data_IF_415208557608
#
_entry.id   IF_415208557608
#
_cell.length_a   1.000
_cell.length_b   1.000
_cell.length_c   1.000
_cell.angle_alpha   90.00
_cell.angle_beta   90.00
_cell.angle_gamma   90.00
#
_symmetry.space_group_name_H-M   'P 1'
#
loop_
_entity.id
_entity.type
_entity.pdbx_description
1 polymer ?
#
# COMPACT_ATOMS: atom_id res chain seq x y z
N UNK A 1 47.79 -33.37 36.05
CA UNK A 1 46.80 -32.56 35.69
C UNK A 1 46.36 -32.00 34.66
N UNK A 2 45.23 -32.51 34.14
CA UNK A 2 45.25 -31.78 32.35
C UNK A 2 43.93 -31.19 32.87
N UNK A 3 44.11 -29.69 33.16
CA UNK A 3 42.85 -28.19 33.14
C UNK A 3 42.02 -28.64 31.70
N UNK A 4 41.03 -29.14 31.75
CA UNK A 4 40.41 -28.91 30.64
C UNK A 4 39.46 -27.83 30.75
N UNK A 5 39.42 -26.96 30.32
CA UNK A 5 39.28 -25.68 29.81
C UNK A 5 37.46 -25.64 29.04
N UNK A 6 36.66 -25.88 29.54
CA UNK A 6 35.37 -26.33 29.08
C UNK A 6 34.96 -24.58 28.53
N UNK A 7 35.32 -24.79 26.88
CA UNK A 7 34.67 -23.38 26.22
C UNK A 7 33.47 -24.00 26.21
N UNK A 8 32.57 -22.95 26.77
CA UNK A 8 31.55 -22.25 26.98
C UNK A 8 30.85 -22.00 25.24
N UNK A 9 29.98 -22.52 24.66
CA UNK A 9 29.87 -21.96 23.48
C UNK A 9 28.31 -21.51 23.73
N UNK A 10 28.90 -20.10 23.26
CA UNK A 10 28.06 -18.68 23.51
C UNK A 10 26.83 -19.14 22.59
N UNK A 11 25.15 -18.35 22.90
CA UNK A 11 24.15 -18.82 22.60
C UNK A 11 24.35 -18.74 21.13
N UNK A 12 24.18 -19.48 20.23
CA UNK A 12 23.82 -18.95 18.56
C UNK A 12 22.73 -18.10 18.30
N UNK A 13 23.43 -16.84 17.47
CA UNK A 13 22.61 -16.06 17.31
C UNK A 13 20.91 -16.53 16.70
N UNK A 14 20.02 -16.51 16.74
CA UNK A 14 18.34 -16.79 16.17
C UNK A 14 18.78 -16.07 14.89
N UNK A 15 18.84 -17.13 14.22
CA UNK A 15 18.44 -16.86 12.26
C UNK A 15 17.32 -16.31 12.49
N UNK A 16 17.25 -14.50 12.18
CA UNK A 16 15.87 -13.67 11.96
C UNK A 16 15.43 -14.82 10.39
N UNK A 17 13.55 -14.88 10.52
CA UNK A 17 13.34 -15.66 9.62
C UNK A 17 13.25 -14.61 8.62
N UNK A 18 13.68 -15.17 7.50
CA UNK A 18 13.71 -14.47 6.08
C UNK A 18 12.67 -14.17 5.77
N UNK A 19 11.61 -13.09 5.30
CA UNK A 19 10.82 -13.30 4.89
C UNK A 19 10.68 -13.27 3.57
N UNK A 20 9.72 -14.84 3.15
CA UNK A 20 9.34 -15.73 1.83
C UNK A 20 8.73 -14.30 1.14
N UNK A 21 9.34 -14.85 -0.07
CA UNK A 21 8.95 -14.08 -1.32
C UNK A 21 7.03 -13.95 -1.21
N UNK A 22 6.72 -15.37 -0.77
CA UNK A 22 5.17 -15.73 -1.09
C UNK A 22 4.38 -14.69 0.13
N UNK A 23 5.16 -14.25 1.37
CA UNK A 23 4.55 -13.62 2.37
C UNK A 23 4.12 -11.86 1.95
N UNK A 24 5.25 -11.15 0.79
CA UNK A 24 4.78 -10.33 -0.01
C UNK A 24 3.66 -10.15 -0.77
N UNK A 25 3.54 -11.09 -1.85
CA UNK A 25 2.27 -11.12 -2.48
C UNK A 25 1.16 -11.45 -2.06
N UNK A 26 1.21 -12.17 -0.71
CA UNK A 26 0.09 -12.57 -0.06
C UNK A 26 -1.05 -11.53 0.99
N UNK A 27 0.27 -10.69 1.53
CA UNK A 27 0.01 -9.30 1.72
C UNK A 27 -0.10 -8.09 0.82
N UNK A 28 0.03 -7.81 -0.61
CA UNK A 28 -0.23 -6.97 -1.56
C UNK A 28 -1.99 -7.34 -2.14
N UNK A 29 -2.01 -9.34 -2.09
CA UNK A 29 -3.51 -9.45 -2.79
C UNK A 29 -4.14 -9.31 -0.88
N UNK A 30 -3.90 -9.10 -0.38
CA UNK A 30 -4.83 -8.83 1.00
C UNK A 30 -5.33 -7.85 0.92
N UNK A 31 -3.93 -6.83 0.58
CA UNK A 31 -4.43 -5.14 0.74
C UNK A 31 -5.06 -4.54 -0.04
N UNK A 32 -5.00 -5.81 -1.43
CA UNK A 32 -5.63 -4.85 -2.49
C UNK A 32 -7.09 -5.08 -2.61
N UNK A 33 -7.37 -6.41 -2.26
CA UNK A 33 -8.68 -7.12 -1.51
C UNK A 33 -9.44 -6.00 -0.67
N UNK A 34 -8.71 -5.49 0.24
CA UNK A 34 -9.35 -4.57 1.09
C UNK A 34 -9.96 -3.32 0.57
N UNK A 35 -8.81 -2.58 -0.40
CA UNK A 35 -9.14 -1.85 -0.86
C UNK A 35 -10.35 -1.80 -1.88
N UNK A 36 -10.36 -3.12 -2.47
CA UNK A 36 -11.19 -2.87 -3.37
C UNK A 36 -12.71 -3.08 -2.55
N UNK A 37 -12.74 -4.21 -2.08
CA UNK A 37 -14.14 -4.27 -1.30
C UNK A 37 -14.83 -2.66 -0.80
N UNK A 38 -13.45 -2.04 -0.12
CA UNK A 38 -14.24 -0.86 0.49
C UNK A 38 -14.42 0.32 -0.33
N UNK A 39 -13.92 0.02 -1.49
CA UNK A 39 -14.10 1.08 -2.78
C UNK A 39 -15.32 1.16 -3.24
N UNK A 40 -16.05 -0.23 -3.12
CA UNK A 40 -17.41 -0.77 -3.67
C UNK A 40 -18.51 -0.29 -2.56
N UNK A 41 -17.94 -0.24 -1.02
CA UNK A 41 -18.54 0.53 -0.04
C UNK A 41 -18.59 2.31 -0.06
N UNK A 42 -18.14 2.85 -0.83
CA UNK A 42 -17.98 3.90 -1.27
C UNK A 42 -17.05 4.83 0.31
N UNK A 43 -16.05 3.67 0.80
CA UNK A 43 -14.97 4.47 1.53
C UNK A 43 -13.80 4.83 0.43
N UNK A 44 -14.01 6.23 0.04
CA UNK A 44 -13.20 6.69 -0.72
C UNK A 44 -11.56 7.20 0.05
N UNK A 45 -11.78 7.09 1.33
CA UNK A 45 -10.18 7.72 2.28
C UNK A 45 -9.51 6.57 2.53
N UNK A 46 -9.91 5.36 1.97
CA UNK A 46 -9.29 4.03 2.72
C UNK A 46 -7.68 3.75 2.01
N UNK A 47 -7.64 4.06 0.79
CA UNK A 47 -6.10 4.47 0.33
C UNK A 47 -5.16 5.10 1.37
N UNK A 48 -5.70 6.13 2.02
CA UNK A 48 -5.04 7.13 2.57
C UNK A 48 -4.47 6.31 4.33
N UNK A 49 -5.19 5.47 4.96
CA UNK A 49 -5.73 4.53 5.66
C UNK A 49 -4.72 3.92 5.49
N UNK A 50 -4.32 2.84 4.19
CA UNK A 50 -3.43 2.21 4.01
C UNK A 50 -2.07 2.83 4.22
N UNK A 51 -1.68 4.03 3.49
CA UNK A 51 -0.78 4.59 3.62
C UNK A 51 -0.21 4.71 4.67
N UNK A 52 -0.93 5.81 5.91
CA UNK A 52 -1.12 5.68 7.25
C UNK A 52 -0.37 4.62 7.65
N UNK A 53 -0.71 2.67 7.50
CA UNK A 53 -0.36 2.08 8.27
C UNK A 53 1.05 1.05 7.58
N UNK A 54 1.54 1.72 6.08
CA UNK A 54 2.69 1.40 5.92
C UNK A 54 3.59 2.59 6.27
N UNK A 55 3.11 3.68 6.87
CA UNK A 55 4.20 5.02 7.77
C UNK A 55 4.77 4.08 8.77
N UNK A 56 3.51 3.52 9.26
CA UNK A 56 3.51 2.74 10.76
C UNK A 56 4.79 1.26 10.74
N UNK A 57 4.88 0.74 9.81
CA UNK A 57 5.40 -0.59 9.67
C UNK A 57 7.00 -0.25 9.21
N UNK A 58 7.79 0.26 9.61
CA UNK A 58 8.65 1.23 9.51
C UNK A 58 10.04 0.31 8.92
N UNK A 59 9.87 -0.69 8.87
CA UNK A 59 11.12 -1.96 8.62
C UNK A 59 11.72 -1.86 7.44
N UNK A 60 11.27 -1.11 6.46
CA UNK A 60 11.91 -1.19 4.80
C UNK A 60 10.83 -0.11 4.25
N UNK A 61 10.46 1.17 4.56
CA UNK A 61 10.06 2.23 4.62
C UNK A 61 9.50 2.24 2.92
N UNK A 62 10.60 1.74 1.70
CA UNK A 62 10.57 2.05 0.77
C UNK A 62 9.86 1.10 -0.06
N UNK A 63 10.04 -0.19 0.42
CA UNK A 63 9.36 -1.28 -0.19
C UNK A 63 7.44 -1.06 0.27
N UNK A 64 7.52 -1.17 1.31
CA UNK A 64 6.01 -0.55 2.05
C UNK A 64 5.32 0.65 1.37
N UNK A 65 5.96 1.57 1.02
CA UNK A 65 4.79 2.71 0.36
C UNK A 65 4.59 2.38 -0.98
N UNK A 66 5.92 1.80 -1.62
CA UNK A 66 5.67 1.12 -2.89
C UNK A 66 4.36 -0.15 -3.19
N UNK A 67 4.41 -1.48 -2.32
CA UNK A 67 3.37 -1.64 -2.34
C UNK A 67 2.11 -1.05 -1.69
N UNK A 68 1.93 -0.08 -0.65
CA UNK A 68 1.05 0.59 -0.38
C UNK A 68 0.06 1.09 -1.42
N UNK A 69 0.91 1.68 -2.13
CA UNK A 69 1.10 2.45 -3.56
C UNK A 69 0.06 1.97 -4.44
N UNK A 70 0.95 0.35 -5.09
CA UNK A 70 0.32 -0.55 -6.00
C UNK A 70 -1.32 -0.95 -5.18
N UNK A 71 -0.93 -1.56 -4.21
CA UNK A 71 -1.72 -1.94 -3.80
C UNK A 71 -3.37 -0.89 -4.01
N UNK A 72 -3.07 0.38 -3.19
CA UNK A 72 -4.41 1.07 -3.55
C UNK A 72 -4.98 1.36 -5.15
N UNK A 73 -3.88 1.59 -5.75
CA UNK A 73 -4.06 1.71 -7.75
C UNK A 73 -5.11 0.38 -8.05
N UNK A 74 -4.07 -0.68 -7.68
CA UNK A 74 -4.72 -2.17 -8.20
C UNK A 74 -5.76 -2.29 -7.54
N UNK A 75 -6.48 -2.11 -5.97
CA UNK A 75 -7.57 -1.88 -5.49
C UNK A 75 -8.45 -1.59 -5.84
N UNK A 76 -8.25 0.36 -6.52
CA UNK A 76 -9.10 1.28 -6.85
C UNK A 76 -9.05 0.37 -8.29
N UNK A 77 -8.81 0.36 -9.26
CA UNK A 77 -8.40 -0.07 -10.59
C UNK A 77 -9.85 -1.44 -10.87
N UNK A 78 -10.12 -2.15 -9.48
CA UNK A 78 -10.85 -3.45 -9.82
C UNK A 78 -12.17 -3.18 -9.66
N UNK A 79 -12.82 -2.69 -9.04
CA UNK A 79 -14.25 -1.55 -9.55
C UNK A 79 -14.31 -1.47 -10.53
N UNK A 80 -13.08 -0.40 -11.31
CA UNK A 80 -13.97 0.01 -12.34
C UNK A 80 -13.65 -1.02 -13.95
N UNK A 81 -12.77 -1.98 -13.74
CA UNK A 81 -12.63 -3.12 -14.51
C UNK A 81 -14.04 -3.78 -14.78
N UNK A 82 -14.79 -4.65 -13.40
CA UNK A 82 -15.76 -5.28 -13.12
C UNK A 82 -16.93 -4.27 -13.75
N UNK A 83 -16.97 -3.41 -13.23
CA UNK A 83 -17.94 -2.28 -13.87
C UNK A 83 -17.78 -2.48 -15.85
N UNK A 84 -16.68 -2.01 -16.22
CA UNK A 84 -16.91 -2.37 -17.65
C UNK A 84 -16.95 -3.52 -18.40
N UNK A 85 -16.66 -4.59 -17.44
CA UNK A 85 -17.14 -6.47 -17.97
C UNK A 85 -18.44 -6.55 -18.01
N UNK A 86 -19.40 -5.70 -16.71
CA UNK A 86 -20.95 -5.60 -16.07
C UNK A 86 -21.44 -5.08 -17.66
N UNK A 87 -20.96 -4.65 -18.57
CA UNK A 87 -21.50 -3.65 -19.74
C UNK A 87 -22.22 -1.84 -19.36
N UNK A 88 -21.69 -1.88 -17.90
CA UNK A 88 -21.96 -0.62 -17.01
C UNK A 88 -21.39 0.79 -17.89
N UNK A 89 -22.21 1.65 -18.17
CA UNK A 89 -21.88 2.92 -18.86
C UNK A 89 -20.42 3.22 -18.22
N UNK A 90 -19.66 3.00 -17.48
CA UNK A 90 -18.75 3.79 -16.47
C UNK A 90 -17.92 4.77 -17.77
N UNK A 91 -17.79 4.25 -19.04
CA UNK A 91 -17.53 5.51 -20.03
C UNK A 91 -17.61 6.27 -20.16
N UNK A 92 -19.20 6.25 -20.23
CA UNK A 92 -20.23 7.20 -20.76
C UNK A 92 -19.84 8.46 -19.12
N UNK A 93 -20.35 7.91 -18.39
CA UNK A 93 -20.36 8.84 -16.96
C UNK A 93 -18.70 9.35 -16.72
N UNK A 94 -17.81 8.79 -16.68
CA UNK A 94 -16.35 9.38 -16.69
C UNK A 94 -16.23 10.37 -17.93
N UNK A 95 -16.90 10.12 -19.36
CA UNK A 95 -16.58 11.21 -20.22
C UNK A 95 -17.60 12.56 -19.81
N UNK A 96 -18.98 12.39 -19.29
CA UNK A 96 -19.21 13.09 -18.67
C UNK A 96 -18.96 14.26 -17.39
N UNK A 97 -18.20 12.98 -16.44
CA UNK A 97 -17.26 14.02 -15.55
C UNK A 97 -16.21 14.67 -16.28
N UNK A 98 -15.38 13.93 -16.93
CA UNK A 98 -14.60 15.10 -17.56
C UNK A 98 -14.85 16.49 -18.71
N UNK A 99 -16.27 16.48 -19.21
CA UNK A 99 -16.74 17.69 -19.74
C UNK A 99 -17.31 18.68 -18.72
N UNK A 100 -18.21 17.67 -17.98
CA UNK A 100 -18.23 19.17 -16.92
C UNK A 100 -16.87 19.88 -16.14
N UNK A 101 -15.95 18.88 -16.00
CA UNK A 101 -14.27 19.68 -15.49
C UNK A 101 -13.85 20.28 -16.58
N UNK A 102 -14.51 20.95 -18.08
CA UNK A 102 -13.60 21.43 -18.58
C UNK A 102 -12.79 20.52 -19.33
N UNK A 103 -12.66 19.12 -19.05
CA UNK A 103 -11.60 18.51 -19.44
C UNK A 103 -11.68 18.02 -21.15
N UNK A 104 -11.00 17.51 -21.97
CA UNK A 104 -11.44 16.44 -23.17
C UNK A 104 -12.45 15.10 -22.54
N UNK A 105 -13.34 15.26 -23.32
CA UNK A 105 -14.35 13.82 -22.90
C UNK A 105 -13.88 12.61 -23.17
N UNK A 106 -12.24 12.65 -22.66
CA UNK A 106 -11.71 10.98 -23.09
C UNK A 106 -12.05 10.30 -21.71
N UNK A 107 -12.68 9.21 -21.36
CA UNK A 107 -12.65 8.31 -20.30
C UNK A 107 -11.65 8.04 -19.56
N UNK A 108 -10.40 7.87 -20.65
CA UNK A 108 -8.98 7.71 -19.98
C UNK A 108 -8.48 8.58 -18.77
N UNK A 109 -8.53 9.87 -19.16
CA UNK A 109 -8.30 11.23 -18.43
C UNK A 109 -8.85 11.01 -16.94
N UNK A 110 -10.33 10.58 -16.69
CA UNK A 110 -11.08 10.57 -15.25
C UNK A 110 -10.79 9.48 -14.50
N UNK A 111 -10.26 8.47 -15.77
CA UNK A 111 -9.70 7.56 -14.91
C UNK A 111 -7.88 7.02 -14.38
N UNK A 112 -7.43 7.38 -15.00
CA UNK A 112 -6.11 8.35 -14.57
C UNK A 112 -5.88 9.23 -13.52
N UNK A 113 -7.14 10.07 -13.56
CA UNK A 113 -7.21 10.89 -12.21
C UNK A 113 -7.54 10.05 -11.25
N UNK A 114 -8.50 9.07 -11.03
CA UNK A 114 -8.86 8.48 -9.75
C UNK A 114 -7.77 7.72 -9.36
N UNK A 115 -7.25 7.43 -10.24
CA UNK A 115 -5.83 6.20 -9.90
C UNK A 115 -4.74 6.96 -9.25
N UNK A 116 -4.50 7.96 -9.69
CA UNK A 116 -3.31 9.27 -8.97
C UNK A 116 -4.02 9.77 -8.25
N UNK A 117 -5.39 9.77 -7.94
CA UNK A 117 -5.98 10.63 -6.63
C UNK A 117 -5.70 9.24 -5.24
N UNK A 118 -5.56 7.75 -6.09
CA UNK A 118 -5.94 7.03 -4.70
C UNK A 118 -3.76 6.82 -4.57
N UNK A 119 -3.03 6.93 -5.83
CA UNK A 119 -1.85 6.79 -5.24
C UNK A 119 -1.04 8.18 -4.42
N UNK A 120 -1.83 9.18 -4.70
CA UNK A 120 -1.65 10.25 -3.97
C UNK A 120 -1.79 10.14 -2.66
N UNK A 121 -2.88 9.67 -2.03
CA UNK A 121 -3.75 9.74 -0.64
C UNK A 121 -2.75 8.88 0.06
N UNK A 122 -2.20 7.36 -0.94
CA UNK A 122 -1.61 6.35 0.09
C UNK A 122 0.16 7.00 0.50
N UNK A 123 0.03 7.57 -0.54
CA UNK A 123 1.62 8.45 -0.40
C UNK A 123 1.39 9.48 0.64
N UNK A 124 0.73 10.27 0.26
CA UNK A 124 0.64 11.21 2.07
C UNK A 124 0.18 10.81 3.25
N UNK A 125 -0.45 9.71 3.10
CA UNK A 125 -0.66 8.70 4.47
C UNK A 125 0.46 8.19 4.76
N UNK A 126 1.44 7.91 4.21
CA UNK A 126 2.77 7.55 4.57
C UNK A 126 3.60 8.35 4.90
N UNK A 127 3.78 9.11 4.58
CA UNK A 127 4.64 10.29 4.69
C UNK A 127 4.33 11.19 5.84
N UNK A 128 3.22 11.32 5.90
CA UNK A 128 2.35 12.00 7.04
C UNK A 128 2.76 11.37 8.49
N UNK A 129 2.45 10.30 8.29
CA UNK A 129 3.03 9.09 9.56
C UNK A 129 4.49 9.28 10.03
N UNK A 130 5.07 9.24 8.86
CA UNK A 130 6.86 9.02 9.27
C UNK A 130 6.92 10.54 9.27
N UNK A 131 6.14 11.87 8.94
CA UNK A 131 6.77 13.47 9.73
C UNK A 131 6.21 13.11 11.37
N UNK A 132 4.93 12.88 11.56
CA UNK A 132 4.43 12.73 12.90
C UNK A 132 5.33 11.81 14.06
N UNK A 133 5.93 10.66 13.45
CA UNK A 133 6.15 9.36 14.53
C UNK A 133 7.65 10.10 14.93
N UNK A 134 8.05 10.31 16.20
CA UNK A 134 8.96 10.48 16.29
C UNK A 134 9.76 9.81 16.17
N UNK A 135 11.24 10.11 15.19
CA UNK A 135 12.77 9.11 15.10
C UNK A 135 12.73 8.10 16.50
N UNK A 136 12.58 7.41 16.85
CA UNK A 136 13.10 6.45 17.84
C UNK A 136 14.54 6.56 17.67
N UNK A 137 15.51 7.32 18.28
CA UNK A 137 17.33 7.78 18.48
C UNK A 137 17.44 6.16 19.61
N UNK A 138 17.73 5.51 18.68
CA UNK A 138 18.75 4.69 19.45
C UNK A 138 19.92 5.65 20.11
N UNK A 139 19.53 5.61 21.09
CA UNK A 139 20.74 5.92 21.90
C UNK A 139 21.51 4.74 22.09
N UNK A 140 22.77 4.95 21.48
CA UNK A 140 23.81 3.93 21.82
C UNK A 140 24.28 3.94 23.16
N UNK A 141 23.96 3.62 23.88
CA UNK A 141 24.98 3.25 25.09
C UNK A 141 25.53 2.20 24.90
#
# INVERSE_FOLDING_TARGET
>A
MADQSVVSAGPRPSARPVPRPLGWAAAFVALAAVVAVTAWAGAWFVPFIVGVAAGVASLRWRRMVVLAVFASVVGWAVPLWVLALRGLPAGATARAIASLAGLPPYATVTIVATLLLAALQALTGAWLTRALLPRRQVSGA
#
